data_IF_483496301890
#
_entry.id   IF_483496301890
#
_cell.length_a   1.000
_cell.length_b   1.000
_cell.length_c   1.000
_cell.angle_alpha   90.00
_cell.angle_beta   90.00
_cell.angle_gamma   90.00
#
_symmetry.space_group_name_H-M   'P 1'
#
loop_
_entity.id
_entity.type
_entity.pdbx_description
1 polymer ?
#
# COMPACT_ATOMS: atom_id res chain seq x y z
N UNK A 1 -31.93 21.14 -4.32
CA UNK A 1 -31.68 20.48 -2.92
C UNK A 1 -30.34 19.81 -2.68
N UNK A 2 -29.82 20.19 -1.52
CA UNK A 2 -27.58 19.58 -1.88
C UNK A 2 -28.14 18.40 -1.59
N UNK A 3 -28.58 17.39 -0.91
CA UNK A 3 -28.11 16.03 -0.95
C UNK A 3 -29.40 15.26 -1.50
N UNK A 4 -29.20 13.77 -1.24
CA UNK A 4 -30.69 13.31 -1.70
C UNK A 4 -30.04 11.63 -1.43
N UNK A 5 -31.00 10.44 -0.75
CA UNK A 5 -30.83 9.22 -0.45
C UNK A 5 -32.11 8.58 -0.63
N UNK A 6 -31.23 7.72 -2.08
CA UNK A 6 -32.17 7.03 -3.06
C UNK A 6 -32.05 5.39 -2.07
N UNK A 7 -33.42 4.82 -1.66
CA UNK A 7 -33.18 3.69 -0.83
C UNK A 7 -33.23 2.40 -1.65
N UNK A 8 -33.04 1.69 -0.79
CA UNK A 8 -32.76 -0.05 -1.35
C UNK A 8 -33.47 -0.57 -2.28
N UNK A 9 -34.64 -0.50 -2.37
CA UNK A 9 -36.26 -0.77 -3.34
C UNK A 9 -35.39 -0.12 -4.37
N UNK A 10 -34.87 0.89 -4.73
CA UNK A 10 -34.88 1.70 -6.07
C UNK A 10 -34.03 0.77 -6.91
N UNK A 11 -34.49 -0.08 -8.18
CA UNK A 11 -33.26 -0.62 -8.85
C UNK A 11 -32.52 -0.21 -9.72
N UNK A 12 -33.05 1.00 -10.16
CA UNK A 12 -32.53 1.62 -11.29
C UNK A 12 -32.68 3.63 -11.09
N UNK A 13 -31.75 3.83 -11.53
CA UNK A 13 -31.24 5.51 -11.67
C UNK A 13 -31.93 5.99 -13.01
N UNK A 14 -33.15 6.39 -13.12
CA UNK A 14 -33.41 6.61 -14.62
C UNK A 14 -32.68 7.71 -15.27
N UNK A 15 -33.09 7.68 -16.72
CA UNK A 15 -32.59 8.87 -17.58
C UNK A 15 -33.37 9.91 -16.94
N UNK A 16 -32.24 11.34 -17.13
CA UNK A 16 -32.70 12.24 -16.88
C UNK A 16 -33.22 12.61 -15.57
N UNK A 17 -32.97 11.84 -14.56
CA UNK A 17 -33.82 11.96 -12.66
C UNK A 17 -33.04 13.02 -12.65
N UNK A 18 -31.49 12.95 -12.49
CA UNK A 18 -30.86 14.42 -11.50
C UNK A 18 -30.54 15.56 -13.04
N UNK A 19 -30.96 15.75 -14.11
CA UNK A 19 -30.59 16.55 -15.38
C UNK A 19 -30.79 18.04 -14.41
N UNK A 20 -29.42 18.75 -15.08
CA UNK A 20 -29.24 19.89 -14.25
C UNK A 20 -29.99 20.51 -13.10
N UNK A 21 -29.71 19.51 -12.04
CA UNK A 21 -29.33 19.57 -10.77
C UNK A 21 -27.81 20.30 -10.21
N UNK A 22 -27.70 21.47 -10.66
CA UNK A 22 -26.50 21.63 -10.21
C UNK A 22 -26.52 22.26 -8.99
N UNK A 23 -27.28 22.64 -8.27
CA UNK A 23 -26.87 22.06 -6.46
C UNK A 23 -26.98 20.56 -5.68
N UNK A 24 -27.24 20.19 -6.20
CA UNK A 24 -26.78 18.34 -6.12
C UNK A 24 -25.20 18.30 -5.38
N UNK A 25 -25.32 18.12 -4.38
CA UNK A 25 -23.65 18.18 -3.92
C UNK A 25 -23.63 16.19 -3.16
N UNK A 26 -24.41 16.35 -2.90
CA UNK A 26 -24.73 14.50 -2.92
C UNK A 26 -25.60 13.64 -2.80
N UNK A 27 -25.60 12.36 -3.05
CA UNK A 27 -25.94 11.37 -3.57
C UNK A 27 -25.58 10.04 -2.55
N UNK A 28 -26.56 9.33 -1.62
CA UNK A 28 -26.20 8.27 -1.19
C UNK A 28 -27.36 7.22 -1.79
N UNK A 29 -26.68 5.85 -2.44
CA UNK A 29 -27.74 5.22 -2.80
C UNK A 29 -28.04 4.32 -2.33
N UNK A 30 -28.81 3.25 -2.63
CA UNK A 30 -29.17 2.14 -1.91
C UNK A 30 -28.17 0.98 -2.66
N UNK A 31 -28.14 -0.43 -2.09
CA UNK A 31 -27.54 -1.34 -3.19
C UNK A 31 -27.95 -1.98 -3.83
N UNK A 32 -29.48 -1.93 -4.41
CA UNK A 32 -30.21 -2.68 -5.74
C UNK A 32 -29.72 -2.23 -6.49
N UNK A 33 -29.82 -1.04 -7.14
CA UNK A 33 -29.43 -0.66 -8.16
C UNK A 33 -28.62 -1.04 -9.18
N UNK A 34 -29.04 -1.54 -10.21
CA UNK A 34 -28.69 -2.25 -11.31
C UNK A 34 -28.23 -1.56 -13.07
N UNK A 35 -28.36 -0.21 -13.00
CA UNK A 35 -28.58 0.44 -13.90
C UNK A 35 -28.40 2.26 -13.81
N UNK A 36 -27.66 3.20 -14.21
CA UNK A 36 -27.57 4.41 -14.57
C UNK A 36 -28.04 4.79 -15.50
N UNK A 37 -29.19 5.22 -16.16
CA UNK A 37 -29.82 5.47 -17.37
C UNK A 37 -28.95 7.31 -18.04
N UNK A 38 -29.58 7.43 -19.39
CA UNK A 38 -29.14 8.35 -19.86
C UNK A 38 -29.01 9.87 -19.41
N UNK A 39 -28.00 10.43 -19.54
CA UNK A 39 -28.23 12.08 -18.61
C UNK A 39 -28.83 12.21 -17.20
N UNK A 40 -28.80 10.51 -16.58
CA UNK A 40 -29.54 10.89 -15.06
C UNK A 40 -28.42 12.05 -14.28
N UNK A 41 -27.52 12.13 -14.07
CA UNK A 41 -26.57 13.50 -13.53
C UNK A 41 -25.98 14.39 -14.86
N UNK A 42 -26.18 14.23 -15.85
CA UNK A 42 -25.89 15.17 -16.48
C UNK A 42 -26.18 16.90 -16.51
N UNK A 43 -25.00 17.73 -16.49
CA UNK A 43 -25.24 18.79 -15.74
C UNK A 43 -25.44 19.11 -14.09
N UNK A 44 -25.19 17.88 -13.30
CA UNK A 44 -24.47 18.23 -11.77
C UNK A 44 -23.54 18.75 -11.41
N UNK A 45 -23.54 20.27 -11.83
CA UNK A 45 -22.38 20.82 -11.32
C UNK A 45 -21.41 20.94 -10.26
N UNK A 46 -22.14 20.78 -8.91
CA UNK A 46 -21.91 21.19 -7.55
C UNK A 46 -21.44 19.24 -7.05
N UNK A 47 -21.58 18.57 -7.84
CA UNK A 47 -21.84 16.99 -7.58
C UNK A 47 -20.21 16.45 -7.34
N UNK A 48 -19.51 16.82 -5.88
CA UNK A 48 -18.19 16.46 -5.74
C UNK A 48 -17.91 14.95 -5.72
N UNK A 49 -18.65 14.29 -5.40
CA UNK A 49 -18.58 12.53 -5.17
C UNK A 49 -19.85 11.79 -5.71
N UNK A 50 -19.26 10.75 -6.22
CA UNK A 50 -20.40 9.80 -6.39
C UNK A 50 -20.02 7.95 -5.96
N UNK A 51 -20.80 7.73 -5.44
CA UNK A 51 -20.74 6.17 -5.36
C UNK A 51 -21.44 4.75 -6.33
N UNK A 52 -21.05 4.67 -7.45
CA UNK A 52 -21.86 3.93 -8.36
C UNK A 52 -21.81 2.54 -7.50
N UNK A 53 -23.15 2.09 -7.56
CA UNK A 53 -23.25 0.92 -6.51
C UNK A 53 -22.87 -0.44 -7.15
N UNK A 54 -22.37 -1.54 -6.45
CA UNK A 54 -21.40 -2.71 -7.58
C UNK A 54 -22.60 -3.62 -7.87
N UNK A 55 -23.79 -3.14 -7.93
CA UNK A 55 -25.19 -3.81 -8.74
C UNK A 55 -25.35 -3.70 -9.73
N UNK A 56 -24.42 -2.03 -10.76
CA UNK A 56 -24.64 -1.45 -11.79
C UNK A 56 -23.80 -2.37 -12.62
N UNK A 57 -24.98 -2.46 -14.11
CA UNK A 57 -23.97 -3.20 -15.06
C UNK A 57 -23.71 -2.15 -16.54
N UNK A 58 -24.06 -1.05 -16.30
CA UNK A 58 -24.52 -0.32 -17.38
C UNK A 58 -24.38 1.30 -17.23
N UNK A 59 -23.56 2.20 -17.24
CA UNK A 59 -23.76 3.52 -17.26
C UNK A 59 -23.92 4.21 -18.53
N UNK A 60 -25.31 4.87 -18.31
CA UNK A 60 -25.53 5.83 -19.82
C UNK A 60 -25.47 6.51 -20.33
N UNK A 61 -25.85 7.11 -21.85
CA UNK A 61 -25.04 8.10 -22.36
C UNK A 61 -24.84 9.63 -21.48
N UNK A 62 -23.94 10.29 -21.31
CA UNK A 62 -24.07 11.50 -20.43
C UNK A 62 -24.86 11.54 -19.37
N UNK A 63 -24.37 10.17 -18.58
CA UNK A 63 -24.60 9.77 -17.39
C UNK A 63 -24.39 10.93 -16.06
N UNK A 64 -22.95 11.57 -16.12
CA UNK A 64 -22.54 12.44 -15.27
C UNK A 64 -21.64 13.61 -16.38
N UNK A 65 -22.50 13.45 -17.36
CA UNK A 65 -21.60 15.18 -18.23
C UNK A 65 -21.61 16.09 -17.50
N UNK A 66 -20.50 17.37 -17.69
CA UNK A 66 -20.99 18.32 -17.15
C UNK A 66 -20.56 18.39 -15.74
N UNK A 67 -20.23 17.18 -14.73
CA UNK A 67 -20.32 17.36 -13.66
C UNK A 67 -19.22 17.62 -13.30
N UNK A 68 -18.95 19.10 -13.28
CA UNK A 68 -17.83 19.64 -12.82
C UNK A 68 -16.80 20.29 -11.62
N UNK A 69 -17.42 19.64 -10.44
CA UNK A 69 -17.24 19.64 -9.24
C UNK A 69 -16.68 18.12 -9.09
N UNK A 70 -16.98 16.96 -10.01
CA UNK A 70 -16.21 15.76 -9.22
C UNK A 70 -14.99 15.48 -9.27
N UNK A 71 -14.47 14.89 -8.25
CA UNK A 71 -13.31 14.61 -8.47
C UNK A 71 -12.57 13.48 -8.85
N UNK A 72 -13.46 12.37 -8.34
CA UNK A 72 -12.62 10.86 -8.67
C UNK A 72 -13.89 9.89 -8.57
N UNK A 73 -13.71 9.10 -9.23
CA UNK A 73 -14.55 8.16 -9.36
C UNK A 73 -14.35 6.61 -9.23
N UNK A 74 -15.21 5.32 -9.15
CA UNK A 74 -14.77 4.38 -8.88
C UNK A 74 -16.06 3.76 -9.93
N UNK A 75 -15.54 3.00 -11.13
CA UNK A 75 -16.63 2.01 -11.90
C UNK A 75 -16.36 0.78 -11.27
N UNK A 76 -17.70 0.20 -10.71
CA UNK A 76 -17.38 -1.11 -10.30
C UNK A 76 -17.17 -2.15 -11.41
N UNK A 77 -16.92 -3.63 -10.69
CA UNK A 77 -16.56 -5.20 -11.65
C UNK A 77 -17.87 -5.48 -12.15
N UNK A 78 -18.87 -4.76 -12.08
CA UNK A 78 -19.89 -5.67 -13.01
C UNK A 78 -19.88 -4.48 -14.00
N UNK A 79 -20.17 -3.39 -14.05
CA UNK A 79 -20.16 -2.06 -15.27
C UNK A 79 -19.65 -2.78 -16.70
N UNK A 80 -19.96 -3.20 -17.54
CA UNK A 80 -19.70 -3.47 -18.65
C UNK A 80 -19.40 -2.18 -20.16
N UNK A 81 -20.40 -1.53 -19.54
CA UNK A 81 -20.24 -0.65 -20.75
C UNK A 81 -20.42 1.10 -19.86
N UNK A 82 -19.53 1.53 -20.61
CA UNK A 82 -19.47 2.88 -19.96
C UNK A 82 -19.60 3.93 -21.64
N UNK A 83 -21.55 4.66 -21.11
CA UNK A 83 -22.08 5.33 -22.40
C UNK A 83 -21.00 6.12 -23.19
N UNK A 84 -21.71 6.95 -24.50
CA UNK A 84 -21.10 8.03 -24.80
C UNK A 84 -21.09 9.10 -24.18
N UNK A 85 -20.05 9.74 -24.38
CA UNK A 85 -20.17 11.47 -23.10
C UNK A 85 -20.13 10.85 -22.16
N UNK A 86 -20.13 9.73 -21.66
CA UNK A 86 -20.87 9.51 -20.10
C UNK A 86 -20.28 10.72 -18.99
N UNK A 87 -18.87 10.93 -18.74
CA UNK A 87 -18.47 12.24 -18.21
C UNK A 87 -18.14 13.23 -18.76
N UNK A 88 -18.24 13.41 -20.14
CA UNK A 88 -17.69 14.42 -21.10
C UNK A 88 -17.69 15.69 -19.86
N UNK A 89 -16.63 16.61 -19.99
CA UNK A 89 -16.50 17.74 -19.14
C UNK A 89 -16.29 17.90 -18.06
N UNK A 90 -16.28 16.41 -17.19
CA UNK A 90 -16.14 16.70 -16.07
C UNK A 90 -14.78 17.45 -15.49
N UNK A 91 -14.67 18.33 -15.17
CA UNK A 91 -13.45 19.31 -15.56
C UNK A 91 -12.12 19.43 -14.38
N UNK A 92 -12.81 18.58 -13.46
CA UNK A 92 -12.19 18.80 -11.87
C UNK A 92 -11.86 16.98 -11.75
N UNK A 93 -12.63 16.38 -12.61
CA UNK A 93 -11.88 15.11 -12.38
C UNK A 93 -10.33 14.65 -12.89
N UNK A 94 -9.73 14.30 -11.25
CA UNK A 94 -8.09 13.87 -11.29
C UNK A 94 -8.24 12.51 -11.64
N UNK A 95 -8.83 11.36 -10.99
CA UNK A 95 -9.18 9.97 -11.38
C UNK A 95 -9.86 9.42 -11.77
N UNK A 96 -9.65 8.09 -12.49
CA UNK A 96 -11.07 7.19 -12.54
C UNK A 96 -10.45 5.70 -12.25
N UNK A 97 -11.10 5.23 -11.77
CA UNK A 97 -10.88 3.59 -11.45
C UNK A 97 -11.59 2.37 -12.53
N UNK A 98 -11.65 1.95 -12.90
CA UNK A 98 -12.28 0.86 -14.12
C UNK A 98 -12.29 -0.03 -14.22
N UNK A 99 -13.59 -0.86 -13.47
CA UNK A 99 -13.75 -2.40 -12.80
C UNK A 99 -13.39 -3.36 -13.56
N UNK A 100 -13.04 -4.35 -13.62
CA UNK A 100 -12.39 -5.97 -14.47
C UNK A 100 -13.33 -6.01 -16.03
N UNK A 101 -14.73 -6.01 -15.34
CA UNK A 101 -15.78 -6.46 -16.65
C UNK A 101 -15.93 -5.38 -17.79
N UNK A 102 -15.44 -4.17 -17.37
CA UNK A 102 -15.33 -2.92 -18.49
C UNK A 102 -15.17 -3.23 -19.90
N UNK A 103 -15.72 -4.05 -20.79
CA UNK A 103 -15.30 -3.99 -22.30
C UNK A 103 -15.29 -2.99 -23.63
N UNK A 104 -16.37 -2.28 -23.33
CA UNK A 104 -16.44 -1.10 -23.95
C UNK A 104 -16.67 0.32 -23.17
N UNK A 105 -15.70 1.62 -23.97
CA UNK A 105 -15.99 2.98 -23.48
C UNK A 105 -16.10 3.22 -24.28
N UNK A 106 -17.76 3.76 -24.73
CA UNK A 106 -17.72 4.40 -25.94
C UNK A 106 -17.50 6.09 -26.30
N UNK A 107 -17.60 6.43 -27.33
CA UNK A 107 -17.11 8.30 -27.61
C UNK A 107 -17.01 8.80 -26.75
N UNK A 108 -15.89 9.77 -27.25
CA UNK A 108 -16.38 10.86 -25.94
C UNK A 108 -16.16 10.90 -24.12
N UNK A 109 -16.19 9.30 -23.87
CA UNK A 109 -16.89 9.17 -22.46
C UNK A 109 -15.80 9.87 -21.72
N UNK A 110 -14.37 9.96 -21.77
CA UNK A 110 -14.04 10.85 -21.06
C UNK A 110 -13.68 12.07 -21.58
N UNK A 111 -14.00 12.84 -22.68
CA UNK A 111 -13.88 13.63 -23.27
C UNK A 111 -13.70 15.06 -22.42
N UNK A 112 -12.45 16.33 -22.11
CA UNK A 112 -12.63 17.47 -21.52
C UNK A 112 -12.70 17.17 -20.12
N UNK A 113 -12.14 16.13 -19.13
CA UNK A 113 -11.95 15.72 -17.85
C UNK A 113 -10.22 16.20 -18.22
N UNK A 114 -10.00 17.46 -18.15
CA UNK A 114 -8.85 18.84 -18.39
C UNK A 114 -7.89 18.54 -17.14
N UNK A 115 -8.40 17.84 -16.15
CA UNK A 115 -7.93 17.85 -14.97
C UNK A 115 -6.94 16.49 -14.49
N UNK A 116 -7.53 15.18 -15.49
CA UNK A 116 -7.54 13.91 -15.64
C UNK A 116 -5.90 13.57 -15.68
N UNK A 117 -5.01 13.33 -14.36
CA UNK A 117 -3.84 12.98 -14.26
C UNK A 117 -4.20 11.35 -14.41
N UNK A 118 -4.78 10.65 -13.94
CA UNK A 118 -4.93 9.04 -14.04
C UNK A 118 -5.97 8.44 -14.48
N UNK A 119 -5.62 6.94 -14.75
CA UNK A 119 -7.13 6.36 -15.42
C UNK A 119 -6.68 5.16 -14.86
N UNK A 120 -7.13 4.22 -14.14
CA UNK A 120 -6.80 2.69 -13.64
C UNK A 120 -8.13 1.68 -14.38
N UNK A 121 -7.09 0.64 -14.78
CA UNK A 121 -7.79 -0.46 -15.46
C UNK A 121 -7.55 -1.59 -14.27
N UNK A 122 -8.59 -2.61 -14.13
CA UNK A 122 -8.62 -3.36 -13.41
C UNK A 122 -8.66 -4.85 -13.97
N UNK A 123 -9.31 -4.57 -15.39
CA UNK A 123 -9.47 -5.67 -16.48
C UNK A 123 -8.61 -5.84 -17.47
N UNK A 124 -8.79 -6.06 -18.43
CA UNK A 124 -8.36 -6.25 -19.88
C UNK A 124 -8.17 -5.16 -20.49
N UNK A 125 -7.44 -4.31 -21.49
CA UNK A 125 -8.03 -3.37 -21.95
C UNK A 125 -9.44 -3.29 -22.87
N UNK A 126 -10.13 -2.49 -22.68
CA UNK A 126 -11.70 -2.19 -23.28
C UNK A 126 -11.25 -1.88 -24.95
N UNK A 127 -12.39 -2.23 -25.66
CA UNK A 127 -12.31 -1.08 -26.61
C UNK A 127 -12.92 0.19 -26.37
N UNK A 128 -12.33 1.05 -26.92
CA UNK A 128 -12.51 2.35 -27.21
C UNK A 128 -13.30 2.96 -28.43
N UNK A 129 -13.95 3.74 -28.41
CA UNK A 129 -14.41 4.79 -29.27
C UNK A 129 -14.04 5.51 -29.53
N UNK A 130 -14.48 6.56 -30.27
CA UNK A 130 -13.76 7.47 -31.25
C UNK A 130 -13.42 8.61 -29.63
N UNK A 131 -12.45 9.70 -29.35
CA UNK A 131 -12.03 10.87 -28.45
C UNK A 131 -12.23 10.45 -27.63
N UNK A 132 -12.31 9.35 -26.52
CA UNK A 132 -12.52 9.38 -25.47
C UNK A 132 -11.57 10.33 -24.38
N UNK A 133 -10.40 10.37 -24.52
CA UNK A 133 -9.80 11.37 -23.79
C UNK A 133 -8.88 12.28 -24.42
N UNK A 134 -9.78 12.62 -25.36
CA UNK A 134 -9.53 14.00 -25.81
C UNK A 134 -9.53 15.21 -24.95
N UNK A 135 -8.28 15.99 -25.48
CA UNK A 135 -8.00 16.88 -24.13
C UNK A 135 -7.55 16.49 -23.06
N UNK A 136 -7.80 15.39 -22.58
CA UNK A 136 -7.05 14.95 -21.65
C UNK A 136 -5.65 14.31 -21.21
N UNK A 137 -4.63 15.26 -22.04
CA UNK A 137 -3.30 14.82 -22.08
C UNK A 137 -2.33 15.11 -20.96
N UNK A 138 -2.55 15.23 -19.69
CA UNK A 138 -2.00 15.11 -18.40
C UNK A 138 -2.24 13.49 -17.94
N UNK A 139 -3.13 12.44 -18.68
CA UNK A 139 -3.82 11.95 -17.83
C UNK A 139 -2.68 10.66 -18.37
N UNK A 140 -2.37 9.67 -17.52
CA UNK A 140 -1.84 7.89 -17.82
C UNK A 140 -2.74 7.23 -17.32
N UNK A 141 -2.75 6.35 -18.97
CA UNK A 141 -4.06 4.95 -18.52
C UNK A 141 -2.37 3.77 -17.78
N UNK A 142 -2.85 3.40 -16.37
CA UNK A 142 -2.16 2.49 -15.60
C UNK A 142 -3.26 1.09 -15.52
N UNK A 143 -2.53 0.22 -15.65
CA UNK A 143 -3.09 -1.23 -15.69
C UNK A 143 -2.64 -2.34 -15.40
N UNK A 144 -3.05 -3.43 -14.72
CA UNK A 144 -2.39 -4.61 -13.81
C UNK A 144 -1.72 -5.44 -15.02
N UNK A 145 -0.38 -5.89 -14.35
CA UNK A 145 0.50 -6.99 -15.08
C UNK A 145 -0.42 -8.21 -15.21
N UNK A 146 -0.28 -9.31 -16.46
CA UNK A 146 -1.24 -9.76 -16.64
C UNK A 146 -2.76 -9.76 -17.35
N UNK A 147 -2.69 -8.65 -17.34
CA UNK A 147 -3.86 -8.17 -18.46
C UNK A 147 -3.29 -7.70 -20.04
N UNK A 148 -4.13 -8.33 -20.73
CA UNK A 148 -4.02 -8.18 -22.55
C UNK A 148 -4.46 -6.97 -23.56
N UNK A 149 -4.02 -6.67 -24.07
CA UNK A 149 -4.93 -5.53 -25.13
C UNK A 149 -4.33 -3.90 -24.78
N UNK A 150 -2.92 -3.85 -24.29
CA UNK A 150 -2.42 -2.74 -23.66
C UNK A 150 -1.01 -2.46 -25.22
N UNK A 151 -1.06 -1.64 -25.79
CA UNK A 151 0.22 -0.92 -26.67
C UNK A 151 0.61 0.28 -25.51
N UNK A 152 1.41 0.43 -26.07
CA UNK A 152 1.99 1.55 -25.35
C UNK A 152 1.65 3.54 -25.32
N UNK A 153 0.41 3.47 -25.74
CA UNK A 153 -0.14 4.79 -25.43
C UNK A 153 -2.00 3.73 -25.71
N UNK A 154 -3.27 4.17 -25.11
CA UNK A 154 -4.42 3.65 -25.04
C UNK A 154 -5.14 4.95 -24.94
N UNK A 155 -6.17 5.36 -25.96
CA UNK A 155 -7.13 6.21 -26.40
C UNK A 155 -6.11 7.90 -26.32
N UNK A 156 -4.79 7.73 -26.89
CA UNK A 156 -3.85 8.84 -27.15
C UNK A 156 -3.04 8.98 -25.74
N UNK A 157 -2.80 8.56 -24.64
CA UNK A 157 -2.68 8.40 -23.29
C UNK A 157 -1.56 7.25 -23.28
N UNK A 158 -0.36 7.73 -22.44
CA UNK A 158 1.10 6.79 -22.29
C UNK A 158 0.28 5.74 -21.36
N UNK A 159 0.81 4.64 -21.56
CA UNK A 159 -0.05 3.19 -20.68
C UNK A 159 1.05 2.82 -19.98
N UNK A 160 0.96 2.71 -18.66
CA UNK A 160 1.96 2.10 -17.61
C UNK A 160 0.96 1.29 -16.87
N UNK A 161 2.07 -0.12 -16.17
CA UNK A 161 1.50 -1.07 -15.14
C UNK A 161 1.10 -0.44 -13.85
N UNK A 162 0.25 -1.14 -13.36
CA UNK A 162 -0.38 -0.65 -12.06
C UNK A 162 -0.09 -2.00 -11.10
N UNK A 163 1.09 -1.69 -10.43
CA UNK A 163 1.62 -2.68 -9.16
C UNK A 163 1.17 -1.69 -7.55
N UNK A 164 0.49 -2.53 -6.47
CA UNK A 164 0.48 -2.15 -5.48
C UNK A 164 0.41 -2.62 -3.76
N UNK A 165 1.96 -2.64 -3.82
CA UNK A 165 2.72 -2.29 -2.57
C UNK A 165 3.88 -2.65 -2.37
N UNK A 166 4.67 -1.63 -1.93
CA UNK A 166 6.06 -1.45 -2.08
C UNK A 166 6.60 -1.72 -0.67
N UNK A 167 7.34 -3.26 -0.75
CA UNK A 167 8.28 -3.95 0.29
C UNK A 167 9.47 -3.50 0.28
N UNK A 168 10.41 -3.65 1.69
CA UNK A 168 11.71 -3.79 1.48
C UNK A 168 12.62 -4.26 2.58
N UNK A 169 13.65 -5.38 1.34
CA UNK A 169 15.02 -6.19 1.61
C UNK A 169 15.54 -6.12 0.71
N UNK A 170 16.67 -7.14 1.19
CA UNK A 170 18.24 -7.26 0.36
C UNK A 170 17.52 -8.84 -0.61
N UNK A 171 17.33 -8.52 -1.71
CA UNK A 171 17.25 -9.39 -2.73
C UNK A 171 17.84 -10.29 -3.68
N UNK A 172 19.36 -9.63 -3.70
CA UNK A 172 20.54 -9.67 -4.39
C UNK A 172 21.88 -9.71 -3.08
N UNK A 173 21.79 -9.78 -2.04
CA UNK A 173 22.55 -10.38 -1.41
C UNK A 173 23.40 -9.57 -1.01
N UNK A 174 24.03 -7.98 -1.83
CA UNK A 174 24.35 -7.14 -1.96
C UNK A 174 24.60 -6.12 -0.52
N UNK A 175 23.57 -6.72 0.46
CA UNK A 175 23.37 -5.58 2.01
C UNK A 175 22.93 -4.46 1.70
N UNK A 176 22.07 -3.88 0.53
CA UNK A 176 21.72 -2.99 0.27
C UNK A 176 19.94 -3.20 0.42
N UNK A 177 18.71 -2.42 0.87
CA UNK A 177 17.71 -2.69 0.23
C UNK A 177 17.07 -2.38 -1.12
N UNK A 178 16.57 -3.60 -1.73
CA UNK A 178 15.51 -3.11 -2.77
C UNK A 178 14.64 -2.10 -2.79
N UNK A 179 14.19 -1.46 -3.76
CA UNK A 179 12.56 -1.08 -3.63
C UNK A 179 11.96 -2.55 -4.32
N UNK A 180 11.36 -2.84 -3.51
CA UNK A 180 10.14 -3.89 -3.88
C UNK A 180 8.98 -3.50 -3.68
N UNK A 181 8.23 -4.04 -4.72
CA UNK A 181 6.65 -3.82 -4.87
C UNK A 181 6.07 -5.50 -4.91
N UNK A 182 4.96 -5.79 -3.94
CA UNK A 182 3.97 -7.21 -3.90
C UNK A 182 2.66 -6.02 -4.43
N UNK A 183 1.91 -7.01 -5.39
CA UNK A 183 0.65 -6.85 -5.96
C UNK A 183 -0.16 -7.35 -5.36
N UNK A 184 -0.96 -6.83 -4.30
CA UNK A 184 -1.97 -7.10 -3.56
C UNK A 184 -3.20 -7.98 -4.16
N UNK A 185 -3.33 -7.11 -5.69
CA UNK A 185 -4.42 -7.49 -6.63
C UNK A 185 -4.13 -8.85 -7.48
N UNK A 186 -2.72 -9.50 -7.57
CA UNK A 186 -2.50 -10.30 -8.42
C UNK A 186 -1.56 -11.62 -7.72
N UNK A 187 -0.86 -10.86 -6.33
CA UNK A 187 0.43 -11.92 -5.91
C UNK A 187 1.59 -11.88 -6.52
N UNK A 188 1.69 -11.06 -7.37
CA UNK A 188 2.93 -11.00 -7.96
C UNK A 188 4.05 -9.95 -7.09
N UNK A 189 5.47 -10.13 -7.15
CA UNK A 189 6.53 -9.67 -6.34
C UNK A 189 7.45 -8.83 -7.83
N UNK A 190 8.09 -7.58 -7.74
CA UNK A 190 8.87 -7.11 -8.28
C UNK A 190 9.66 -6.52 -7.39
N UNK A 191 11.16 -6.18 -7.45
CA UNK A 191 12.17 -5.97 -6.79
C UNK A 191 13.11 -5.23 -7.48
N UNK A 192 13.76 -4.33 -7.40
CA UNK A 192 14.80 -3.50 -8.06
C UNK A 192 16.15 -2.72 -7.48
N UNK A 193 17.29 -3.38 -7.60
CA UNK A 193 18.49 -2.73 -7.13
C UNK A 193 18.68 -1.42 -7.12
N UNK A 194 18.96 -0.33 -6.62
CA UNK A 194 19.24 0.99 -7.04
C UNK A 194 20.68 0.80 -7.16
N UNK A 195 21.67 -0.16 -6.63
CA UNK A 195 23.20 -0.39 -7.24
C UNK A 195 23.17 -0.73 -8.43
N UNK A 196 22.89 -1.99 -8.46
CA UNK A 196 22.81 -2.38 -10.24
C UNK A 196 22.29 -1.73 -11.07
N UNK A 197 21.18 -1.30 -10.66
CA UNK A 197 19.69 -0.18 -11.64
C UNK A 197 18.79 -1.56 -12.38
N UNK A 198 19.16 -2.72 -12.03
CA UNK A 198 18.69 -4.10 -12.39
C UNK A 198 17.52 -4.53 -11.38
N UNK A 199 15.88 -5.08 -12.09
CA UNK A 199 15.32 -5.90 -11.07
C UNK A 199 15.78 -7.37 -11.22
N UNK A 200 15.54 -7.68 -9.54
CA UNK A 200 16.21 -8.76 -8.85
C UNK A 200 15.35 -9.77 -8.65
N UNK A 201 14.36 -8.93 -8.51
CA UNK A 201 13.11 -10.12 -8.67
C UNK A 201 11.67 -9.50 -9.59
N UNK A 202 11.23 -10.17 -10.55
CA UNK A 202 10.99 -9.85 -11.72
C UNK A 202 9.46 -10.49 -11.96
N UNK A 203 7.94 -10.09 -11.91
CA UNK A 203 6.79 -10.74 -11.80
C UNK A 203 7.01 -12.16 -11.49
N UNK A 204 7.38 -11.90 -10.28
CA UNK A 204 7.64 -13.80 -9.71
C UNK A 204 5.55 -13.94 -8.76
N UNK A 205 5.35 -14.69 -9.14
CA UNK A 205 3.98 -14.64 -8.91
C UNK A 205 4.15 -15.85 -7.05
N UNK A 206 4.54 -15.20 -6.12
CA UNK A 206 4.12 -15.68 -5.37
C UNK A 206 2.97 -15.34 -3.95
N UNK A 207 1.62 -15.71 -3.70
CA UNK A 207 0.72 -15.11 -3.08
C UNK A 207 -0.29 -15.12 -3.57
N UNK A 208 -1.04 -14.34 -3.23
CA UNK A 208 -2.31 -14.19 -4.34
C UNK A 208 -2.96 -12.87 -3.68
N UNK A 209 -4.53 -12.32 -4.23
CA UNK A 209 -5.04 -11.13 -3.96
C UNK A 209 -5.48 -10.92 -2.40
N UNK A 210 -4.85 -9.45 -1.46
CA UNK A 210 -5.27 -9.63 -0.25
C UNK A 210 -4.04 -10.54 0.88
N UNK A 211 -3.02 -11.36 0.38
CA UNK A 211 -2.26 -11.87 1.00
C UNK A 211 -1.41 -10.74 1.58
N UNK A 212 -0.93 -11.05 3.02
CA UNK A 212 -0.17 -10.21 3.65
C UNK A 212 1.39 -10.76 3.72
N UNK A 213 2.67 -9.57 3.15
CA UNK A 213 3.35 -9.83 2.71
C UNK A 213 4.31 -9.44 4.39
N UNK A 214 5.26 -10.86 4.32
CA UNK A 214 6.25 -10.92 5.60
C UNK A 214 7.30 -11.47 5.41
N UNK A 215 8.29 -10.47 4.01
CA UNK A 215 9.32 -11.11 3.45
C UNK A 215 10.59 -11.00 4.80
N UNK A 216 11.68 -11.94 4.55
CA UNK A 216 12.61 -12.42 5.56
C UNK A 216 13.72 -12.73 5.35
N UNK A 217 14.74 -12.92 5.57
CA UNK A 217 15.61 -14.40 5.62
C UNK A 217 15.28 -15.60 6.37
N UNK A 218 13.92 -16.58 5.45
CA UNK A 218 13.66 -17.50 6.19
C UNK A 218 14.41 -18.79 6.11
N UNK A 219 15.69 -18.83 5.47
CA UNK A 219 16.45 -20.36 4.90
C UNK A 219 18.08 -19.81 5.94
N UNK A 220 18.22 -18.59 5.82
CA UNK A 220 19.84 -18.36 6.50
C UNK A 220 21.01 -18.04 5.73
N UNK A 221 20.68 -17.56 4.54
CA UNK A 221 21.54 -17.35 3.36
C UNK A 221 21.32 -15.97 3.00
N UNK A 222 21.40 -15.35 3.66
CA UNK A 222 21.35 -13.56 4.05
C UNK A 222 20.61 -12.69 3.13
N UNK A 223 19.85 -13.90 2.04
CA UNK A 223 19.12 -12.87 1.12
C UNK A 223 17.52 -12.81 1.60
N UNK A 224 16.72 -11.66 1.71
CA UNK A 224 15.31 -11.89 1.57
C UNK A 224 14.63 -13.26 0.40
N UNK A 225 13.69 -13.64 1.49
CA UNK A 225 12.79 -14.18 0.80
C UNK A 225 11.50 -13.35 0.67
N UNK A 226 10.27 -14.17 -0.45
CA UNK A 226 9.06 -13.90 -0.68
C UNK A 226 8.08 -15.03 -0.11
N UNK A 227 7.68 -13.71 0.95
CA UNK A 227 6.83 -14.64 2.04
C UNK A 227 5.56 -13.62 2.34
N UNK A 228 4.41 -15.10 2.45
CA UNK A 228 3.08 -14.24 2.60
C UNK A 228 2.24 -14.96 3.82
N UNK A 229 1.48 -13.99 4.37
CA UNK A 229 0.78 -15.02 5.50
C UNK A 229 -0.15 -14.58 5.31
N UNK A 230 -1.82 -15.73 5.10
CA UNK A 230 -2.62 -16.12 5.03
C UNK A 230 -4.03 -15.82 6.72
N UNK A 231 -4.21 -14.41 6.25
CA UNK A 231 -5.15 -13.64 7.38
C UNK A 231 -5.66 -13.99 7.45
N UNK A 232 -6.44 -14.88 6.81
CA UNK A 232 -7.98 -15.53 6.83
C UNK A 232 -7.71 -17.20 7.50
N UNK A 233 -6.75 -17.45 7.84
CA UNK A 233 -6.58 -19.06 7.82
C UNK A 233 -5.24 -19.08 9.04
N UNK A 234 -4.16 -18.28 8.99
CA UNK A 234 -3.23 -18.24 9.66
C UNK A 234 -1.89 -18.75 8.91
N UNK A 235 -1.85 -19.39 7.88
CA UNK A 235 -0.75 -20.05 7.13
C UNK A 235 0.48 -19.34 6.90
N UNK A 236 1.75 -19.36 7.08
CA UNK A 236 2.72 -19.22 6.11
C UNK A 236 3.07 -19.62 5.00
N UNK A 237 3.44 -19.06 4.13
CA UNK A 237 4.08 -19.27 2.75
C UNK A 237 5.49 -19.03 2.62
N UNK A 238 6.82 -19.52 1.92
CA UNK A 238 7.93 -18.47 1.68
C UNK A 238 8.69 -19.44 0.35
N UNK A 239 9.71 -18.69 -0.04
CA UNK A 239 10.03 -18.67 -1.37
C UNK A 239 11.41 -18.22 -1.00
N UNK A 240 12.69 -19.04 -1.19
CA UNK A 240 13.77 -18.71 -1.35
C UNK A 240 13.95 -17.87 -2.74
N UNK A 241 14.95 -16.43 -2.85
CA UNK A 241 15.11 -16.06 -3.70
C UNK A 241 16.01 -16.36 -4.42
N UNK A 242 17.36 -16.63 -3.35
CA UNK A 242 18.70 -17.21 -3.83
C UNK A 242 18.59 -18.37 -4.56
N UNK A 243 18.14 -19.13 -3.79
CA UNK A 243 17.52 -20.64 -4.16
C UNK A 243 16.78 -21.17 -5.23
N UNK A 244 16.02 -20.15 -5.38
CA UNK A 244 14.93 -20.36 -6.41
C UNK A 244 13.87 -21.33 -6.38
N UNK A 245 13.30 -21.49 -4.75
CA UNK A 245 12.79 -23.15 -4.39
C UNK A 245 11.53 -22.65 -3.17
N UNK A 246 10.53 -23.21 -3.19
CA UNK A 246 9.95 -23.20 -2.12
C UNK A 246 10.41 -23.92 -0.47
N UNK A 247 10.83 -23.02 0.33
CA UNK A 247 11.18 -23.02 1.77
C UNK A 247 10.00 -23.93 2.30
N UNK A 248 8.44 -22.53 2.35
CA UNK A 248 7.34 -23.59 2.96
C UNK A 248 5.93 -22.79 2.53
N UNK A 249 5.21 -24.66 2.53
CA UNK A 249 4.13 -24.50 1.98
C UNK A 249 2.98 -24.59 2.90
N UNK A 250 2.11 -23.51 3.10
CA UNK A 250 0.68 -23.65 3.74
C UNK A 250 1.31 -23.95 5.76
N UNK A 251 2.21 -23.50 5.67
CA UNK A 251 2.97 -24.00 7.42
C UNK A 251 2.31 -23.17 8.55
N UNK A 252 1.29 -24.39 8.74
CA UNK A 252 -0.07 -23.74 10.53
C UNK A 252 0.68 -22.83 11.25
N UNK A 253 0.26 -21.84 11.50
CA UNK A 253 1.27 -20.92 12.35
C UNK A 253 0.66 -19.30 12.79
N UNK A 254 -0.54 -19.61 13.51
CA UNK A 254 -1.65 -18.46 13.70
C UNK A 254 -3.01 -18.63 13.50
N UNK A 255 -3.78 -17.98 13.07
CA UNK A 255 -5.07 -17.74 13.33
C UNK A 255 -5.70 -16.49 12.45
N UNK A 256 -6.57 -16.27 12.09
CA UNK A 256 -7.72 -15.48 11.43
C UNK A 256 -7.30 -14.26 12.00
N UNK A 257 -6.89 -13.38 11.42
CA UNK A 257 -6.54 -11.87 12.02
C UNK A 257 -5.64 -11.83 13.02
N UNK A 258 -5.07 -12.98 13.11
CA UNK A 258 -3.40 -12.63 13.78
C UNK A 258 -2.74 -11.47 13.13
N UNK A 259 -1.88 -11.03 13.53
CA UNK A 259 -0.73 -9.86 13.34
C UNK A 259 0.79 -10.46 13.06
N UNK A 260 1.07 -10.80 11.77
CA UNK A 260 2.21 -11.33 11.47
C UNK A 260 3.53 -10.68 11.70
N UNK A 261 4.33 -11.26 12.72
CA UNK A 261 5.29 -10.13 13.27
C UNK A 261 7.11 -10.85 12.97
N UNK A 262 7.63 -11.50 12.06
CA UNK A 262 8.47 -12.02 12.15
C UNK A 262 9.36 -11.45 12.16
N UNK A 263 10.86 -12.13 12.69
CA UNK A 263 12.08 -11.71 13.35
C UNK A 263 13.15 -12.55 13.49
N UNK A 264 14.23 -12.75 13.36
CA UNK A 264 14.95 -13.44 14.49
C UNK A 264 15.23 -13.57 15.68
N UNK A 265 14.62 -14.39 16.28
CA UNK A 265 13.87 -14.01 18.00
C UNK A 265 15.14 -15.11 18.91
N UNK A 266 15.58 -16.33 17.97
CA UNK A 266 17.02 -16.78 18.82
C UNK A 266 18.46 -17.09 18.41
N UNK A 267 18.48 -15.68 17.77
CA UNK A 267 19.75 -15.33 16.69
C UNK A 267 20.54 -16.53 15.99
N UNK A 268 19.47 -17.48 15.28
CA UNK A 268 20.10 -18.44 14.56
C UNK A 268 20.24 -18.14 12.79
N UNK A 269 20.29 -16.83 12.90
CA UNK A 269 19.90 -15.96 11.62
C UNK A 269 18.79 -16.48 10.64
N UNK A 270 17.96 -16.82 11.17
CA UNK A 270 16.51 -16.93 10.05
C UNK A 270 15.69 -15.96 11.04
N UNK A 271 14.91 -15.67 10.02
CA UNK A 271 13.28 -15.22 10.59
C UNK A 271 12.52 -15.78 11.15
N UNK A 272 12.11 -16.24 12.36
CA UNK A 272 11.07 -17.04 12.92
C UNK A 272 9.52 -17.25 12.47
N UNK A 273 8.35 -17.85 12.86
CA UNK A 273 7.19 -17.32 12.49
C UNK A 273 6.75 -17.16 13.97
N UNK A 274 6.46 -15.26 13.57
CA UNK A 274 5.71 -15.05 15.41
C UNK A 274 4.51 -13.84 14.69
N UNK A 275 3.85 -14.27 15.38
CA UNK A 275 2.22 -13.65 15.51
C UNK A 275 2.02 -12.99 17.06
N UNK A 276 1.29 -11.80 16.54
CA UNK A 276 0.84 -10.67 17.70
C UNK A 276 -0.70 -10.65 18.06
N UNK A 277 -1.28 -11.30 18.62
CA UNK A 277 -2.58 -10.57 19.14
C UNK A 277 -3.17 -9.60 19.23
N UNK A 278 -3.77 -8.80 18.35
CA UNK A 278 -4.03 -7.24 18.18
C UNK A 278 -5.60 -7.33 19.13
N UNK A 279 -5.98 -8.25 19.31
CA UNK A 279 -7.47 -8.86 20.77
C UNK A 279 -7.07 -8.64 21.94
N UNK A 280 -5.67 -9.76 22.48
CA UNK A 280 -5.39 -9.49 23.96
C UNK A 280 -3.55 -8.92 23.90
N UNK A 281 -3.29 -8.46 23.30
CA UNK A 281 -1.62 -8.22 23.49
C UNK A 281 -0.83 -8.63 23.10
N UNK A 282 -1.11 -10.27 22.75
CA UNK A 282 -0.36 -11.47 23.35
C UNK A 282 0.91 -12.05 22.29
N UNK A 283 2.05 -12.55 22.71
CA UNK A 283 3.26 -12.59 21.47
C UNK A 283 2.98 -14.39 21.46
N UNK A 284 3.26 -14.81 20.02
CA UNK A 284 3.44 -16.36 20.10
C UNK A 284 4.71 -16.54 19.02
N UNK A 285 5.94 -16.93 18.91
CA UNK A 285 6.84 -16.86 18.53
C UNK A 285 6.98 -18.67 18.44
N UNK A 286 7.68 -19.36 17.17
CA UNK A 286 7.51 -20.70 16.50
C UNK A 286 9.36 -20.02 16.01
N UNK A 287 10.55 -21.03 16.49
CA UNK A 287 11.81 -21.08 15.70
C UNK A 287 11.18 -21.69 14.19
N UNK A 288 12.16 -20.71 13.25
CA UNK A 288 11.93 -21.28 11.86
C UNK A 288 12.26 -22.85 11.54
N UNK A 289 13.44 -23.62 12.61
CA UNK A 289 13.36 -24.95 12.56
C UNK A 289 12.39 -26.05 13.06
N UNK A 290 10.91 -25.06 13.32
CA UNK A 290 9.75 -25.45 14.36
C UNK A 290 10.06 -26.65 15.87
N UNK A 291 11.36 -26.71 16.20
CA UNK A 291 11.84 -27.64 16.96
C UNK A 291 11.01 -26.50 18.23
N UNK A 292 11.26 -25.64 18.48
CA UNK A 292 11.19 -25.15 19.76
C UNK A 292 9.97 -23.61 19.40
N UNK A 293 9.37 -23.78 20.57
CA UNK A 293 8.30 -22.46 21.22
C UNK A 293 9.12 -21.32 21.63
N UNK A 294 9.82 -20.26 20.97
CA UNK A 294 10.28 -19.11 21.45
C UNK A 294 9.81 -18.39 23.09
N UNK A 295 8.44 -17.96 22.46
CA UNK A 295 7.62 -17.04 23.18
C UNK A 295 6.28 -18.37 23.18
N UNK A 296 5.47 -18.63 24.06
CA UNK A 296 3.98 -19.09 24.08
C UNK A 296 2.95 -18.21 25.01
N UNK A 297 2.28 -17.47 24.51
CA UNK A 297 1.72 -16.33 24.75
C UNK A 297 1.96 -15.34 25.94
N UNK A 298 3.01 -14.64 25.06
CA UNK A 298 4.44 -13.79 26.28
C UNK A 298 3.23 -12.57 26.46
N UNK A 299 2.53 -12.26 27.51
CA UNK A 299 1.84 -10.95 27.63
C UNK A 299 2.50 -10.09 27.57
N UNK A 300 3.17 -9.11 26.84
CA UNK A 300 3.76 -7.66 26.28
C UNK A 300 2.76 -7.31 25.44
N UNK A 301 1.84 -6.10 25.66
CA UNK A 301 1.04 -5.43 25.34
C UNK A 301 -0.40 -5.66 25.98
N UNK A 302 -1.25 -4.85 24.95
CA UNK A 302 -2.95 -4.55 25.17
C UNK A 302 -3.67 -4.51 23.68
N UNK A 303 -4.64 -5.00 23.90
CA UNK A 303 -5.63 -4.85 23.19
C UNK A 303 -5.44 -3.37 21.98
N UNK A 304 -5.44 -3.37 20.71
CA UNK A 304 -5.18 -2.21 20.05
C UNK A 304 -3.67 -1.52 20.18
N UNK A 305 -2.13 -2.21 20.80
CA UNK A 305 -0.99 -1.74 20.50
C UNK A 305 -0.62 -2.53 19.57
N UNK A 306 -0.02 -1.38 18.87
CA UNK A 306 1.02 -1.93 17.58
C UNK A 306 2.00 -2.81 18.21
N UNK A 307 2.45 -3.86 17.90
CA UNK A 307 3.70 -4.68 17.61
C UNK A 307 4.61 -4.21 16.66
N UNK A 308 5.87 -3.72 17.23
CA UNK A 308 6.87 -3.58 16.34
C UNK A 308 8.02 -4.24 16.68
N UNK A 309 8.34 -5.56 16.55
CA UNK A 309 9.92 -6.27 16.82
C UNK A 309 10.91 -6.19 16.19
N UNK A 310 11.75 -6.16 16.83
CA UNK A 310 13.38 -5.13 16.22
C UNK A 310 14.43 -5.82 17.13
N UNK A 311 16.05 -5.38 16.96
CA UNK A 311 16.75 -5.78 17.89
C UNK A 311 17.32 -4.63 18.24
N UNK A 312 16.32 -4.08 19.54
CA UNK A 312 16.86 -3.09 20.11
C UNK A 312 17.90 -2.95 21.38
N UNK A 313 18.74 -4.25 21.60
CA UNK A 313 19.93 -3.86 22.54
C UNK A 313 20.47 -4.80 21.98
N UNK A 314 20.96 -4.68 20.41
CA UNK A 314 22.16 -5.56 19.99
C UNK A 314 22.60 -6.72 20.20
N UNK A 315 21.87 -7.45 20.40
CA UNK A 315 22.02 -8.70 20.82
C UNK A 315 21.82 -10.28 20.17
N UNK A 316 21.65 -9.20 19.13
CA UNK A 316 21.22 -9.97 17.86
C UNK A 316 19.72 -10.73 17.43
N UNK A 317 18.46 -10.58 18.63
CA UNK A 317 17.41 -11.06 18.78
C UNK A 317 16.48 -10.02 18.71
N UNK A 318 15.35 -10.02 17.83
CA UNK A 318 14.46 -9.17 17.45
C UNK A 318 13.85 -9.44 19.42
N UNK A 319 13.64 -8.24 19.66
CA UNK A 319 12.47 -7.85 20.84
C UNK A 319 11.36 -7.52 20.99
N UNK A 320 10.81 -7.72 21.76
CA UNK A 320 9.00 -7.72 21.96
C UNK A 320 8.88 -6.39 21.94
N UNK A 321 8.58 -5.78 21.22
CA UNK A 321 8.69 -4.12 21.10
C UNK A 321 6.30 -4.06 20.92
N UNK A 322 6.30 -2.90 21.52
CA UNK A 322 4.54 -2.47 21.43
C UNK A 322 5.03 -0.59 21.77
N UNK A 323 3.83 -0.25 20.38
CA UNK A 323 4.10 0.99 20.20
C UNK A 323 2.62 1.50 20.35
N UNK A 324 2.39 2.12 21.38
CA UNK A 324 0.73 3.34 20.98
C UNK A 324 -0.05 4.15 20.85
N UNK A 325 -0.18 3.87 19.32
CA UNK A 325 -0.59 4.97 18.28
C UNK A 325 -1.36 6.19 19.02
N UNK A 326 -1.93 5.66 20.04
CA UNK A 326 -2.80 7.10 20.31
C UNK A 326 -2.04 7.79 21.12
N UNK A 327 -1.06 7.25 22.18
CA UNK A 327 -0.39 8.33 23.20
C UNK A 327 0.73 8.54 22.52
N UNK A 328 1.79 7.70 22.00
CA UNK A 328 2.58 8.06 21.09
C UNK A 328 3.81 6.87 21.90
N UNK A 329 3.73 6.29 22.69
CA UNK A 329 4.62 5.88 24.01
C UNK A 329 5.07 4.24 22.89
N UNK A 330 6.40 4.16 23.21
CA UNK A 330 7.20 2.69 22.80
C UNK A 330 7.36 1.94 24.75
N UNK A 331 7.35 0.74 24.52
CA UNK A 331 7.20 0.15 25.01
C UNK A 331 8.43 -1.27 25.03
N UNK A 332 9.71 -1.70 25.62
CA UNK A 332 10.76 -2.28 24.91
C UNK A 332 10.88 -3.51 25.12
N UNK A 333 10.90 -4.53 25.35
CA UNK A 333 11.09 -6.14 26.16
C UNK A 333 12.42 -6.83 25.65
N UNK A 334 13.48 -7.02 26.19
CA UNK A 334 14.04 -7.71 25.81
C UNK A 334 13.75 -8.91 25.50
N UNK A 335 14.39 -9.78 24.25
CA UNK A 335 13.53 -11.43 24.02
C UNK A 335 14.93 -12.11 24.65
N UNK A 336 15.95 -12.19 25.06
CA UNK A 336 16.73 -12.48 26.02
C UNK A 336 17.20 -12.70 27.41
N UNK A 337 16.77 -10.91 27.52
CA UNK A 337 17.38 -10.67 28.98
C UNK A 337 16.12 -10.37 30.11
N UNK A 338 14.99 -11.35 29.44
CA UNK A 338 13.50 -10.91 29.89
C UNK A 338 13.14 -9.35 30.75
N UNK A 339 13.91 -8.35 30.29
CA UNK A 339 13.96 -7.17 30.98
C UNK A 339 13.91 -6.07 30.15
N UNK A 340 12.48 -5.03 31.04
CA UNK A 340 12.37 -4.08 30.48
C UNK A 340 13.40 -3.11 29.88
N UNK A 341 13.86 -2.69 28.34
CA UNK A 341 14.86 -2.18 27.96
C UNK A 341 14.53 -0.52 27.78
N UNK A 342 13.08 -0.75 27.53
CA UNK A 342 12.68 1.34 27.51
C UNK A 342 11.26 1.17 28.03
N UNK A 343 10.83 2.25 28.27
CA UNK A 343 9.68 2.52 28.63
C UNK A 343 9.38 4.31 28.27
N UNK A 344 8.84 4.82 28.13
CA UNK A 344 7.80 6.00 27.87
C UNK A 344 8.33 7.15 26.88
N UNK A 345 9.25 7.36 25.74
CA UNK A 345 9.19 8.15 24.99
C UNK A 345 8.30 8.44 23.96
N UNK A 346 7.51 9.58 24.16
CA UNK A 346 6.71 10.05 23.09
C UNK A 346 7.48 10.51 21.66
N UNK A 347 6.72 10.52 20.86
CA UNK A 347 7.61 10.63 19.77
C UNK A 347 6.59 11.57 18.80
N UNK A 348 5.55 11.32 18.10
CA UNK A 348 3.89 11.74 17.82
C UNK A 348 2.91 11.02 17.53
N UNK A 349 1.63 11.87 17.22
CA UNK A 349 0.54 11.36 17.37
C UNK A 349 -0.69 11.53 16.68
N UNK A 350 -1.05 10.83 15.69
CA UNK A 350 -0.84 9.88 15.26
C UNK A 350 -0.17 9.82 14.31
N UNK A 351 1.04 8.37 13.73
CA UNK A 351 1.95 8.03 13.17
C UNK A 351 2.18 6.51 12.94
N UNK A 352 3.07 6.62 12.04
CA UNK A 352 3.48 5.17 11.71
C UNK A 352 4.85 4.55 12.26
N UNK A 353 5.19 3.52 12.41
CA UNK A 353 6.13 3.25 13.40
C UNK A 353 7.35 2.74 12.57
N UNK A 354 8.30 2.68 12.19
CA UNK A 354 9.19 2.74 11.30
C UNK A 354 10.99 2.65 12.13
N UNK A 355 10.88 1.76 12.72
CA UNK A 355 12.07 1.22 13.68
C UNK A 355 13.17 0.81 12.07
N UNK A 356 14.75 1.15 13.20
CA UNK A 356 15.61 0.99 12.19
C UNK A 356 16.70 1.05 13.32
N UNK A 357 18.21 0.83 12.40
CA UNK A 357 19.65 1.25 12.86
C UNK A 357 19.84 2.38 12.00
N UNK A 358 19.25 4.02 12.61
CA UNK A 358 20.04 5.07 12.08
C UNK A 358 20.95 5.61 12.22
N UNK A 359 22.14 5.72 13.66
CA UNK A 359 22.94 5.73 14.14
C UNK A 359 24.20 4.67 13.54
N UNK A 360 23.50 3.77 13.45
CA UNK A 360 24.74 2.55 13.06
C UNK A 360 25.56 1.94 13.99
N UNK A 361 24.15 2.00 15.37
CA UNK A 361 25.29 1.32 16.66
C UNK A 361 24.80 -0.05 16.80
N UNK A 362 23.94 -0.84 15.96
CA UNK A 362 23.67 -2.07 15.26
C UNK A 362 22.37 -2.11 16.11
N UNK A 363 21.43 -1.53 16.99
CA UNK A 363 20.55 -1.40 17.36
C UNK A 363 19.25 -0.59 16.46
N UNK A 364 18.00 -1.59 16.91
CA UNK A 364 16.77 -0.97 16.32
C UNK A 364 16.42 0.44 17.13
N UNK A 365 16.63 1.62 16.49
CA UNK A 365 16.10 2.98 16.96
C UNK A 365 14.18 3.44 17.07
N UNK A 366 13.86 4.11 17.96
CA UNK A 366 12.96 4.20 18.49
C UNK A 366 12.53 5.51 16.70
N UNK A 367 11.50 4.94 15.72
CA UNK A 367 11.00 5.97 14.92
C UNK A 367 10.04 6.10 14.67
N UNK A 368 9.00 7.51 14.45
CA UNK A 368 7.85 7.63 13.93
C UNK A 368 7.58 8.61 13.01
N UNK A 369 6.85 8.32 11.60
CA UNK A 369 6.13 9.09 10.70
C UNK A 369 5.00 9.67 11.28
N UNK A 370 5.19 10.99 11.07
CA UNK A 370 3.96 11.32 11.18
C UNK A 370 3.52 11.95 10.09
N UNK A 371 2.46 10.69 9.44
CA UNK A 371 1.64 10.96 8.48
C UNK A 371 0.82 11.55 7.58
N UNK A 372 0.39 12.56 9.17
CA UNK A 372 -0.28 13.93 9.21
C UNK A 372 0.19 15.12 8.09
N UNK A 373 1.27 15.18 8.99
CA UNK A 373 2.53 15.79 8.66
C UNK A 373 3.83 16.32 7.49
N UNK A 374 3.77 14.75 7.47
CA UNK A 374 5.51 14.48 6.45
C UNK A 374 6.34 14.63 7.12
N UNK A 375 6.55 14.57 8.83
CA UNK A 375 7.44 14.47 9.27
C UNK A 375 8.23 13.44 10.37
N UNK A 376 9.45 12.82 10.07
CA UNK A 376 10.36 12.62 10.74
C UNK A 376 10.52 12.54 12.02
N UNK A 377 10.64 11.54 13.03
CA UNK A 377 10.84 11.89 14.38
C UNK A 377 11.48 10.26 14.79
N UNK A 378 13.09 10.35 14.76
CA UNK A 378 14.25 9.65 15.80
C UNK A 378 15.01 9.53 16.74
N UNK A 379 14.88 8.85 17.88
CA UNK A 379 15.18 9.11 18.88
C UNK A 379 16.25 7.49 19.26
N UNK A 380 17.52 7.56 19.16
CA UNK A 380 18.77 6.31 19.60
C UNK A 380 18.27 5.88 20.88
N UNK A 381 18.31 4.76 21.04
CA UNK A 381 18.11 3.69 22.17
C UNK A 381 19.27 4.01 23.13
N UNK A 382 20.14 4.46 23.01
CA UNK A 382 21.52 4.91 23.48
C UNK A 382 21.57 5.57 24.52
N UNK A 383 20.22 5.65 25.37
CA UNK A 383 19.96 6.98 26.07
C UNK A 383 20.00 8.24 25.90
N UNK A 384 18.72 9.18 25.35
CA UNK A 384 19.03 10.21 24.77
C UNK A 384 19.15 11.08 23.49
N UNK A 385 19.78 10.38 22.29
CA UNK A 385 19.97 10.76 21.16
C UNK A 385 18.77 11.17 20.40
N UNK A 386 18.76 12.46 20.18
CA UNK A 386 17.82 12.74 19.24
C UNK A 386 18.31 13.09 17.90
N UNK A 387 17.99 11.86 16.71
CA UNK A 387 18.80 11.84 15.43
C UNK A 387 17.67 13.06 14.69
N UNK A 388 16.36 13.11 14.76
CA UNK A 388 15.67 13.25 13.58
C UNK A 388 14.60 14.08 14.55
N UNK A 389 13.83 15.25 14.68
CA UNK A 389 13.01 15.64 15.40
C UNK A 389 12.22 16.87 14.71
N UNK A 390 10.97 16.05 14.16
CA UNK A 390 10.35 16.70 13.48
C UNK A 390 10.90 17.11 12.21
N UNK A 391 11.97 16.11 11.46
CA UNK A 391 12.66 16.32 10.02
C UNK A 391 11.39 16.66 8.86
N UNK A 392 11.93 17.67 7.94
CA UNK A 392 10.87 17.60 6.94
C UNK A 392 11.44 16.73 5.89
N UNK A 393 11.15 15.18 6.12
CA UNK A 393 11.36 14.85 4.99
C UNK A 393 10.08 13.84 4.05
N UNK A 394 9.13 14.22 4.11
CA UNK A 394 7.61 13.88 3.24
C UNK A 394 6.91 14.68 3.34
N UNK A 395 5.27 14.70 3.12
CA UNK A 395 4.41 15.32 3.12
C UNK A 395 3.12 14.62 3.70
N UNK A 396 1.58 15.11 4.39
CA UNK A 396 1.00 14.87 4.48
C UNK A 396 0.26 13.50 3.33
N UNK A 397 0.30 12.41 4.20
CA UNK A 397 0.04 11.06 3.27
C UNK A 397 0.99 10.17 2.46
N UNK A 398 2.09 10.92 2.67
CA UNK A 398 3.21 10.00 2.27
C UNK A 398 3.30 9.06 2.73
N UNK A 399 3.92 7.61 2.59
CA UNK A 399 4.50 6.79 2.82
C UNK A 399 5.34 6.26 3.39
N UNK A 400 5.99 6.14 4.90
CA UNK A 400 7.55 5.62 5.25
C UNK A 400 8.22 4.30 4.59
N UNK A 401 9.44 4.34 4.10
CA UNK A 401 10.03 3.40 3.66
C UNK A 401 11.58 3.29 4.20
N UNK A 402 11.71 2.92 5.41
CA UNK A 402 13.32 3.26 6.03
C UNK A 402 13.66 2.04 5.70
N UNK A 403 14.93 1.87 5.09
CA UNK A 403 15.78 1.06 4.80
C UNK A 403 17.49 1.53 4.40
N UNK A 404 18.63 0.95 4.26
CA UNK A 404 19.64 1.16 4.18
C UNK A 404 20.00 0.86 2.61
N UNK A 405 19.51 1.92 1.34
CA UNK A 405 19.84 2.21 0.73
C UNK A 405 21.29 2.67 -0.14
N UNK A 406 22.18 2.90 0.38
CA UNK A 406 22.96 3.45 0.32
C UNK A 406 24.65 2.14 0.36
N UNK A 407 24.25 1.14 1.42
CA UNK A 407 25.10 0.45 1.76
C UNK A 407 25.83 0.47 3.06
N UNK A 408 25.76 1.80 4.46
CA UNK A 408 26.08 1.66 5.22
C UNK A 408 26.38 1.12 6.30
N UNK A 409 24.95 0.13 6.20
CA UNK A 409 24.25 -0.27 7.52
C UNK A 409 23.22 0.06 8.22
N UNK A 410 23.57 1.52 8.25
CA UNK A 410 22.12 2.62 8.57
C UNK A 410 21.04 2.50 8.07
N UNK A 411 20.18 2.90 8.24
CA UNK A 411 18.52 3.27 7.64
C UNK A 411 18.30 4.50 7.28
N UNK A 412 18.22 4.40 6.46
CA UNK A 412 17.96 6.10 5.51
C UNK A 412 16.12 6.07 5.84
N UNK A 413 16.45 7.60 5.91
CA UNK A 413 14.86 8.32 5.52
C UNK A 413 14.40 8.30 4.51
N UNK A 414 13.30 7.49 4.11
CA UNK A 414 12.97 7.50 2.47
C UNK A 414 11.15 7.47 2.67
N UNK A 415 10.73 8.42 1.37
CA UNK A 415 9.25 8.46 1.34
C UNK A 415 8.58 7.72 0.32
N UNK A 416 7.90 6.77 0.29
CA UNK A 416 7.03 6.72 -1.16
C UNK A 416 6.01 7.33 -1.34
N UNK A 417 5.90 8.27 -2.60
CA UNK A 417 4.45 8.62 -2.98
C UNK A 417 3.52 7.83 -3.87
N UNK A 418 2.36 7.26 -2.38
CA UNK A 418 1.52 6.62 -3.34
C UNK A 418 0.60 7.05 -4.56
N UNK A 419 0.48 8.78 -4.67
CA UNK A 419 -0.18 9.40 -5.57
C UNK A 419 0.27 9.44 -7.13
N UNK A 420 1.97 9.26 -6.91
CA UNK A 420 2.69 9.81 -7.99
C UNK A 420 3.38 7.99 -9.03
N UNK A 421 3.82 7.29 -7.87
CA UNK A 421 4.90 6.50 -7.82
C UNK A 421 6.38 6.63 -7.80
N UNK A 422 6.65 8.08 -7.12
CA UNK A 422 8.24 8.54 -6.82
C UNK A 422 8.59 7.74 -5.26
N UNK A 423 9.83 7.82 -5.30
CA UNK A 423 10.60 7.49 -4.40
C UNK A 423 11.76 8.80 -4.09
N UNK A 424 11.87 9.07 -2.85
CA UNK A 424 12.73 10.22 -2.28
C UNK A 424 13.48 9.67 -1.04
N UNK A 425 14.48 9.19 -1.23
CA UNK A 425 15.30 9.08 -0.28
C UNK A 425 16.88 9.55 0.01
N UNK A 426 17.11 10.14 1.90
CA UNK A 426 17.83 10.53 2.46
C UNK A 426 18.61 9.87 3.09
N UNK A 427 19.95 9.65 2.68
CA UNK A 427 20.75 9.57 3.56
C UNK A 427 21.18 9.83 5.17
N UNK A 428 20.68 9.34 6.19
CA UNK A 428 21.18 10.19 7.63
C UNK A 428 22.52 10.54 7.67
N UNK A 429 23.18 9.21 7.71
CA UNK A 429 24.57 9.31 7.90
C UNK A 429 25.46 9.96 6.87
N UNK A 430 25.20 10.16 6.00
CA UNK A 430 25.80 10.91 4.84
C UNK A 430 25.04 12.47 5.08
N UNK A 431 23.80 12.90 5.37
CA UNK A 431 23.32 13.91 5.44
C UNK A 431 22.85 14.55 3.90
N UNK A 432 22.60 13.44 3.05
CA UNK A 432 22.70 13.48 1.33
C UNK A 432 21.04 12.87 0.69
N UNK A 433 21.05 13.93 0.03
CA UNK A 433 19.40 12.84 -0.91
C UNK A 433 20.42 12.02 -1.74
N UNK A 434 19.74 11.18 -1.36
CA UNK A 434 20.48 9.82 -2.30
C UNK A 434 19.41 9.49 -3.57
N UNK A 435 18.29 10.00 -3.35
CA UNK A 435 16.81 9.60 -4.46
C UNK A 435 15.99 10.74 -4.68
N UNK A 436 15.93 11.52 -5.72
CA UNK A 436 14.77 12.57 -5.52
C UNK A 436 13.86 12.20 -6.76
N UNK A 437 12.18 12.25 -6.13
CA UNK A 437 11.74 11.95 -7.85
C UNK A 437 11.90 10.82 -8.90
N UNK A 438 12.60 9.81 -8.04
CA UNK A 438 12.82 8.33 -8.87
C UNK A 438 11.57 7.17 -9.14
N UNK A 439 11.32 7.62 -10.29
CA UNK A 439 9.91 6.69 -10.78
C UNK A 439 10.09 5.28 -10.47
N UNK A 440 9.61 4.69 -9.29
CA UNK A 440 9.50 3.35 -9.29
C UNK A 440 8.58 2.40 -8.41
N UNK A 441 7.83 2.22 -9.04
CA UNK A 441 6.30 1.82 -8.37
C UNK A 441 5.25 2.15 -8.65
N UNK A 442 4.02 2.99 -8.16
CA UNK A 442 2.72 3.06 -8.80
C UNK A 442 2.20 3.74 -7.74
N UNK A 443 0.84 5.19 -8.56
CA UNK A 443 0.33 6.06 -7.38
C UNK A 443 -0.56 4.53 -7.01
N UNK A 444 -0.97 4.47 -5.67
CA UNK A 444 -1.34 3.32 -5.09
C UNK A 444 -0.79 2.37 -4.06
N UNK A 445 0.48 2.19 -4.44
CA UNK A 445 0.99 1.34 -3.63
C UNK A 445 1.48 1.75 -1.97
N UNK A 446 1.26 1.14 -1.29
CA UNK A 446 1.51 1.35 0.26
C UNK A 446 2.81 0.23 0.41
N UNK A 447 3.46 0.38 0.99
CA UNK A 447 4.54 -0.64 1.50
C UNK A 447 4.20 -0.95 2.89
N UNK A 448 4.73 -2.21 3.23
CA UNK A 448 4.88 -2.93 4.45
C UNK A 448 5.81 -1.70 5.29
N UNK A 449 5.47 -1.53 6.51
CA UNK A 449 7.02 -1.14 7.32
C UNK A 449 7.50 -2.80 7.60
N UNK A 450 8.69 -1.95 6.48
CA UNK A 450 10.12 -2.96 6.63
C UNK A 450 10.58 -2.77 7.78
N UNK A 451 11.05 -3.96 8.30
CA UNK A 451 11.54 -4.12 9.67
C UNK A 451 12.80 -4.90 9.55
N UNK A 452 13.93 -4.24 9.51
CA UNK A 452 15.36 -5.16 9.44
C UNK A 452 15.54 -5.27 10.93
#
# INVERSE_FOLDING_TARGET
>A
MASIKIPDNVSSIGAYTFYECASLVGVTTGTSITNIGDHAFDGCTSLGSFVIPDGVTSIGDRAFAGCTSLTSILIPDKVTIIGNDAFLGCSSLISVTIGISVANIEDGAFCNCTNLTIVYFQGNAPKLGWAVFSNDYKATVYHLPGTTGWDPTFGGLPTVLWMTKAVLNDYDGDGISEITVYDNNSGYWYAYSLQSGQATVWKKLWGWPGAKTVPGDYDGDRVSDLAVYDQANGNWYAWSVAKNDCILWARPWGWAGAEPVPGDYDADGKNDFAVFDSNTGNWYVLSSDQSTYLAWRLVWGWPGATPVPGDYDADGKSDFTVYDSIKGFWYVLSSDKNTILFYGAMLCTPGVCVPGDYNGDSRNDLAVFASNLGKWYVLALDNITCMAWGVDWGWPGAVPVPGDYDGDKNADLAVFDKIQGYWYIWSVAKNTTLVWQQNWGWPGANPPGGRR
#
